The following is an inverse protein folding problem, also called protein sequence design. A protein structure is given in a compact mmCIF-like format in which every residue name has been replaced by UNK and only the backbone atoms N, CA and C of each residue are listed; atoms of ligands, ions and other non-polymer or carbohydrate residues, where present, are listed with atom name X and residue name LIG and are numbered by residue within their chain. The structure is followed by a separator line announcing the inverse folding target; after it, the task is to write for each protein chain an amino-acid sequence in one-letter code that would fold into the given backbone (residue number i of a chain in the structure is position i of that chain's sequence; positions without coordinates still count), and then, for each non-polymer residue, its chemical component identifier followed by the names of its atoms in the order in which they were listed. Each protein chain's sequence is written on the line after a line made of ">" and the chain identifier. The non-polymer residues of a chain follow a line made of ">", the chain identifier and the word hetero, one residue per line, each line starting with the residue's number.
data_IF_234767062946
#
_entry.id   IF_234767062946
#
_cell.length_a   1.000
_cell.length_b   1.000
_cell.length_c   1.000
_cell.angle_alpha   90.00
_cell.angle_beta   90.00
_cell.angle_gamma   90.00
#
_symmetry.space_group_name_H-M   'P 1'
#
loop_
_entity.id
_entity.type
_entity.pdbx_description
1 polymer ?
#
# COMPACT_ATOMS: atom_id res chain seq x y z
N UNK A 1 -50.50 -9.65 28.62
CA UNK A 1 -49.23 -9.81 28.94
C UNK A 1 -48.51 -9.96 27.46
N UNK A 2 -48.23 -8.75 27.14
CA UNK A 2 -47.34 -8.91 25.53
C UNK A 2 -45.66 -9.42 25.94
N UNK A 3 -44.99 -10.13 25.57
CA UNK A 3 -43.74 -10.82 25.33
C UNK A 3 -42.99 -9.62 25.42
N UNK A 4 -41.73 -8.64 26.23
CA UNK A 4 -41.53 -7.87 25.47
C UNK A 4 -39.97 -7.78 24.52
N UNK A 5 -39.80 -7.12 23.80
CA UNK A 5 -38.54 -7.76 22.86
C UNK A 5 -36.81 -7.51 23.13
N UNK A 6 -36.80 -8.01 24.64
CA UNK A 6 -35.20 -8.18 25.01
C UNK A 6 -34.17 -8.59 24.19
N UNK A 7 -34.16 -8.99 23.39
CA UNK A 7 -33.18 -9.59 22.37
C UNK A 7 -32.47 -8.96 20.98
N UNK A 8 -33.37 -8.10 20.96
CA UNK A 8 -32.94 -7.16 19.56
C UNK A 8 -31.75 -6.11 20.18
N UNK A 9 -31.33 -6.00 21.44
CA UNK A 9 -30.35 -5.22 21.79
C UNK A 9 -28.94 -6.21 21.90
N UNK A 10 -28.55 -7.35 22.41
CA UNK A 10 -27.71 -8.27 23.02
C UNK A 10 -26.80 -8.27 21.40
N UNK A 11 -27.59 -8.83 19.86
CA UNK A 11 -27.14 -8.95 18.93
C UNK A 11 -26.81 -8.11 17.95
N UNK A 12 -27.04 -6.56 18.51
CA UNK A 12 -26.24 -5.46 17.95
C UNK A 12 -25.22 -4.87 18.30
N UNK A 13 -25.32 -5.35 19.41
CA UNK A 13 -23.64 -4.61 20.67
C UNK A 13 -22.32 -5.35 19.97
N UNK A 14 -23.11 -6.75 20.14
CA UNK A 14 -22.08 -8.23 19.37
C UNK A 14 -21.61 -8.24 17.63
N UNK A 15 -22.79 -7.77 17.24
CA UNK A 15 -22.27 -7.84 15.57
C UNK A 15 -21.23 -6.28 15.13
N UNK A 16 -21.94 -5.25 16.40
CA UNK A 16 -20.94 -3.95 16.03
C UNK A 16 -19.17 -3.76 16.23
N UNK A 17 -19.08 -4.94 17.89
CA UNK A 17 -17.75 -5.57 17.97
C UNK A 17 -17.33 -6.87 17.01
N UNK A 18 -17.81 -7.13 16.43
CA UNK A 18 -17.51 -7.61 15.32
C UNK A 18 -16.58 -7.53 14.05
N UNK A 19 -17.53 -6.36 14.03
CA UNK A 19 -17.60 -5.45 12.36
C UNK A 19 -16.27 -4.95 12.27
N UNK A 20 -16.26 -4.29 13.83
CA UNK A 20 -15.13 -3.61 13.92
C UNK A 20 -13.69 -4.30 13.62
N UNK A 21 -13.33 -5.31 14.19
CA UNK A 21 -12.46 -5.97 14.33
C UNK A 21 -12.35 -6.67 12.59
N UNK A 22 -13.33 -6.73 11.96
CA UNK A 22 -13.06 -7.37 10.54
C UNK A 22 -12.80 -6.31 9.96
N UNK A 23 -13.31 -4.91 9.98
CA UNK A 23 -12.96 -3.61 9.06
C UNK A 23 -11.55 -3.33 9.50
N UNK A 24 -11.23 -3.18 10.93
CA UNK A 24 -9.35 -3.44 11.08
C UNK A 24 -8.57 -4.34 10.65
N UNK A 25 -8.98 -5.68 10.66
CA UNK A 25 -8.22 -6.47 9.80
C UNK A 25 -7.98 -6.45 8.47
N UNK A 26 -9.38 -6.69 7.78
CA UNK A 26 -9.59 -5.94 6.21
C UNK A 26 -8.65 -5.22 5.96
N UNK A 27 -8.63 -3.85 6.41
CA UNK A 27 -8.06 -2.87 5.62
C UNK A 27 -6.59 -2.96 6.33
N UNK A 28 -6.35 -3.16 7.33
CA UNK A 28 -4.41 -3.73 7.83
C UNK A 28 -3.88 -4.48 6.84
N UNK A 29 -4.94 -5.58 6.89
CA UNK A 29 -3.90 -6.43 5.63
C UNK A 29 -3.86 -6.33 4.51
N UNK A 30 -5.11 -5.27 3.98
CA UNK A 30 -4.98 -4.56 2.16
C UNK A 30 -3.90 -3.51 2.33
N UNK A 31 -3.60 -2.70 3.40
CA UNK A 31 -2.52 -1.82 3.41
C UNK A 31 -1.00 -2.02 3.69
N UNK A 32 -0.80 -3.08 4.50
CA UNK A 32 0.17 -3.96 4.69
C UNK A 32 0.42 -5.00 3.60
N UNK A 33 -0.34 -5.51 2.51
CA UNK A 33 0.02 -6.16 1.44
C UNK A 33 0.44 -5.09 0.50
N UNK A 34 -0.25 -4.09 0.60
CA UNK A 34 0.25 -3.62 -0.81
C UNK A 34 1.68 -2.52 -0.60
N UNK A 35 1.05 -1.88 0.71
CA UNK A 35 3.17 -0.78 0.84
C UNK A 35 4.08 -2.03 1.22
N UNK A 36 4.27 -3.08 2.01
CA UNK A 36 5.53 -4.45 2.19
C UNK A 36 5.37 -4.10 0.32
N UNK A 37 5.03 -4.73 -0.47
CA UNK A 37 5.23 -4.93 -1.73
C UNK A 37 6.10 -4.13 -2.60
N UNK A 38 5.55 -2.46 -2.25
CA UNK A 38 5.94 -1.28 -2.98
C UNK A 38 7.15 -1.30 -2.25
N UNK A 39 7.60 -1.66 -1.01
CA UNK A 39 8.47 -0.98 -0.14
C UNK A 39 10.02 -2.01 -0.19
N UNK A 40 9.41 -3.05 -0.88
CA UNK A 40 10.34 -4.33 -0.59
C UNK A 40 11.11 -4.05 -2.25
N UNK A 41 10.46 -3.87 -3.13
CA UNK A 41 10.83 -4.00 -4.83
C UNK A 41 11.76 -2.38 -4.24
N UNK A 42 11.36 -1.51 -4.17
CA UNK A 42 12.32 -0.35 -3.75
C UNK A 42 13.79 -0.61 -3.04
N UNK A 43 13.62 -1.36 -1.67
CA UNK A 43 14.93 -2.25 -1.50
C UNK A 43 15.50 -3.12 -1.96
N UNK A 44 15.09 -3.47 -3.32
CA UNK A 44 16.38 -4.30 -3.85
C UNK A 44 17.84 -3.73 -4.64
N UNK A 45 18.71 -4.29 -4.27
CA UNK A 45 20.07 -4.13 -4.78
C UNK A 45 19.96 -3.39 -6.20
N UNK A 46 19.30 -3.99 -7.13
CA UNK A 46 19.07 -3.22 -8.19
C UNK A 46 17.98 -2.08 -8.28
N UNK A 47 17.12 -1.88 -7.82
CA UNK A 47 16.25 -0.75 -7.44
C UNK A 47 17.15 0.63 -6.84
N UNK A 48 17.99 0.19 -5.83
CA UNK A 48 18.78 1.31 -5.59
C UNK A 48 19.90 1.79 -6.54
N UNK A 49 20.42 0.83 -7.16
CA UNK A 49 21.08 0.99 -8.31
C UNK A 49 20.61 2.38 -9.14
N UNK A 50 19.43 1.94 -10.05
CA UNK A 50 18.75 2.59 -11.06
C UNK A 50 18.28 4.26 -9.95
N UNK A 51 17.87 3.73 -8.95
CA UNK A 51 17.11 4.98 -8.80
C UNK A 51 18.43 6.30 -8.20
N UNK A 52 19.67 5.70 -8.01
CA UNK A 52 20.68 6.69 -8.01
C UNK A 52 21.26 7.28 -9.38
N UNK A 53 21.66 5.79 -10.43
CA UNK A 53 22.08 6.66 -11.46
C UNK A 53 21.02 7.31 -12.33
N UNK A 54 19.62 7.46 -11.79
CA UNK A 54 18.71 8.46 -13.30
C UNK A 54 18.20 9.53 -12.57
N UNK A 55 18.59 10.58 -13.11
CA UNK A 55 18.24 12.14 -12.85
C UNK A 55 17.22 12.26 -14.08
N UNK A 56 15.80 13.09 -13.27
CA UNK A 56 15.11 12.90 -13.95
C UNK A 56 14.09 14.23 -13.73
N UNK A 57 14.10 15.23 -14.80
CA UNK A 57 13.69 16.73 -14.47
C UNK A 57 12.15 16.81 -15.55
N UNK A 58 11.25 17.18 -14.57
CA UNK A 58 9.82 17.06 -15.03
C UNK A 58 9.29 18.13 -15.62
N UNK A 59 8.73 18.52 -16.74
CA UNK A 59 8.05 19.75 -17.46
C UNK A 59 6.54 19.78 -17.34
N UNK A 60 5.92 18.47 -16.70
CA UNK A 60 4.78 18.00 -16.39
C UNK A 60 4.60 16.67 -16.08
N UNK A 61 2.98 16.47 -15.76
CA UNK A 61 2.77 15.04 -15.31
C UNK A 61 3.33 14.26 -16.52
N UNK A 62 3.68 13.00 -15.37
CA UNK A 62 4.65 12.32 -16.39
C UNK A 62 3.58 10.62 -16.62
N UNK A 63 2.45 10.70 -16.42
CA UNK A 63 1.03 9.73 -16.52
C UNK A 63 0.56 10.27 -17.73
N UNK A 64 -0.40 8.91 -17.28
CA UNK A 64 -1.99 9.06 -18.19
C UNK A 64 -2.64 9.97 -17.27
N UNK A 65 -2.78 11.05 -17.18
CA UNK A 65 -3.27 11.55 -16.23
C UNK A 65 -4.89 12.79 -16.76
N UNK A 66 -5.31 12.59 -16.51
CA UNK A 66 -6.43 13.10 -17.45
C UNK A 66 -6.24 14.70 -17.04
N UNK A 67 -7.23 15.63 -17.37
CA UNK A 67 -7.13 17.17 -17.89
C UNK A 67 -6.27 17.99 -16.82
N UNK A 68 -5.38 18.03 -16.89
CA UNK A 68 -4.15 18.75 -16.01
C UNK A 68 -4.76 19.86 -15.93
N UNK A 69 -4.39 20.34 -14.50
CA UNK A 69 -4.59 21.58 -13.26
C UNK A 69 -4.10 22.95 -14.14
N UNK A 70 -5.55 23.89 -14.87
CA UNK A 70 -5.52 24.78 -15.56
C UNK A 70 -3.91 25.67 -15.02
N UNK A 71 -2.97 26.06 -15.83
CA UNK A 71 -2.15 27.32 -15.16
C UNK A 71 -0.67 27.01 -14.85
N UNK A 72 -0.38 25.08 -15.52
CA UNK A 72 1.02 24.52 -15.30
C UNK A 72 1.80 24.90 -16.53
N UNK A 73 2.67 24.89 -16.83
CA UNK A 73 3.56 24.53 -18.37
C UNK A 73 3.57 23.08 -18.65
N UNK A 74 2.60 22.73 -19.39
CA UNK A 74 2.59 21.37 -20.15
C UNK A 74 3.55 20.85 -20.80
N UNK A 75 4.45 21.99 -21.15
CA UNK A 75 5.62 21.60 -22.22
C UNK A 75 6.39 22.58 -22.29
N UNK A 76 7.63 21.99 -22.46
CA UNK A 76 9.14 22.92 -22.91
C UNK A 76 9.88 22.76 -23.81
N UNK A 77 10.53 23.59 -24.41
CA UNK A 77 11.26 23.55 -25.51
C UNK A 77 12.84 23.04 -24.70
N UNK A 78 13.34 22.55 -24.70
CA UNK A 78 14.61 22.10 -24.44
C UNK A 78 15.58 22.30 -25.30
N UNK A 79 16.67 22.95 -24.94
CA UNK A 79 17.58 23.42 -26.31
C UNK A 79 18.22 22.11 -26.40
N UNK A 80 18.68 22.32 -27.75
CA UNK A 80 20.06 21.30 -28.37
C UNK A 80 20.80 21.32 -27.07
N UNK A 81 21.20 22.50 -27.23
CA UNK A 81 23.17 22.74 -26.60
C UNK A 81 22.80 22.04 -25.12
N UNK A 82 21.73 22.29 -24.32
CA UNK A 82 21.32 21.48 -22.93
C UNK A 82 21.82 20.22 -23.21
N UNK A 83 21.20 19.41 -23.90
CA UNK A 83 21.13 17.83 -24.16
C UNK A 83 23.08 17.78 -24.62
N UNK A 84 24.03 18.37 -25.91
CA UNK A 84 25.09 18.06 -26.18
C UNK A 84 25.83 18.38 -24.77
N UNK A 85 25.68 19.85 -24.18
CA UNK A 85 26.32 19.97 -22.71
C UNK A 85 26.28 18.62 -22.02
N UNK A 86 25.22 18.21 -21.36
CA UNK A 86 24.74 16.79 -20.50
C UNK A 86 25.77 15.80 -21.07
N UNK A 87 25.58 15.55 -22.59
CA UNK A 87 26.08 14.20 -22.85
C UNK A 87 28.16 14.57 -22.75
N UNK A 88 28.48 16.28 -22.54
CA UNK A 88 29.59 16.28 -22.74
C UNK A 88 30.42 15.67 -20.93
N UNK A 89 29.25 15.88 -19.74
CA UNK A 89 29.64 15.57 -18.67
C UNK A 89 30.21 14.49 -18.44
N UNK A 90 31.44 14.25 -17.50
CA UNK A 90 31.72 12.79 -17.17
C UNK A 90 31.14 12.18 -16.74
N UNK A 91 30.56 10.98 -16.61
CA UNK A 91 29.54 9.88 -16.10
C UNK A 91 28.01 10.29 -16.36
N UNK A 92 28.00 10.96 -17.57
CA UNK A 92 26.83 11.13 -17.84
C UNK A 92 26.62 9.64 -19.01
N UNK A 93 26.14 8.92 -19.03
CA UNK A 93 25.79 7.73 -20.28
C UNK A 93 24.81 7.82 -21.47
N UNK A 94 23.73 8.88 -21.04
CA UNK A 94 22.54 8.92 -21.92
C UNK A 94 21.63 10.21 -21.40
N UNK A 95 20.79 10.75 -22.61
CA UNK A 95 20.00 11.62 -22.45
C UNK A 95 18.88 11.41 -22.73
N UNK A 96 17.95 11.34 -22.25
CA UNK A 96 16.41 10.78 -23.09
C UNK A 96 15.47 11.44 -23.18
N UNK A 97 15.03 12.00 -24.07
CA UNK A 97 13.76 13.14 -24.17
C UNK A 97 12.47 11.95 -24.04
N UNK A 98 11.95 12.74 -23.00
CA UNK A 98 10.46 12.14 -23.31
C UNK A 98 9.31 13.04 -23.31
N UNK A 99 8.57 12.83 -24.56
CA UNK A 99 7.85 13.44 -25.19
C UNK A 99 6.28 12.84 -24.92
N UNK A 100 5.52 14.11 -25.07
CA UNK A 100 3.60 14.28 -25.52
C UNK A 100 3.44 14.04 -26.17
N UNK A 101 3.05 12.93 -27.16
CA UNK A 101 1.91 12.65 -28.02
C UNK A 101 0.69 13.32 -28.45
N UNK A 102 -0.57 13.03 -29.13
CA UNK A 102 -1.15 14.06 -29.53
C UNK A 102 -2.35 13.07 -28.66
N UNK A 103 -3.12 13.95 -27.81
CA UNK A 103 -4.70 13.41 -26.86
C UNK A 103 -5.04 12.14 -27.71
N UNK A 104 -5.18 11.40 -27.23
CA UNK A 104 -6.27 10.22 -27.48
C UNK A 104 -7.58 10.32 -27.57
N UNK A 105 -8.68 9.70 -28.21
CA UNK A 105 -10.37 10.24 -27.90
C UNK A 105 -10.92 9.49 -26.55
N UNK A 106 -10.16 9.13 -25.88
CA UNK A 106 -10.50 8.94 -24.46
C UNK A 106 -9.38 9.83 -23.06
N UNK A 107 -9.28 11.29 -24.10
CA UNK A 107 -8.51 11.88 -23.38
C UNK A 107 -6.86 11.74 -22.68
N UNK A 108 -7.02 10.73 -23.13
CA UNK A 108 -5.23 10.12 -22.30
C UNK A 108 -4.50 10.87 -23.29
N UNK A 109 -3.22 11.04 -23.09
CA UNK A 109 -1.82 11.44 -23.48
C UNK A 109 -0.49 10.87 -23.75
N UNK A 110 -0.37 9.89 -24.96
CA UNK A 110 1.14 9.00 -25.05
C UNK A 110 2.04 10.03 -24.55
N UNK A 111 3.24 8.70 -24.11
CA UNK A 111 4.52 9.17 -23.78
C UNK A 111 5.28 8.51 -24.32
N UNK A 112 5.67 9.11 -25.46
CA UNK A 112 6.81 8.63 -26.40
C UNK A 112 8.10 9.03 -26.33
N UNK A 113 9.16 7.78 -26.83
CA UNK A 113 10.55 8.45 -26.69
C UNK A 113 11.16 7.85 -27.52
N UNK A 114 12.45 8.48 -28.10
CA UNK A 114 12.89 7.99 -29.13
C UNK A 114 13.87 7.00 -28.81
N UNK A 115 13.62 5.43 -29.71
CA UNK A 115 14.62 4.12 -29.50
C UNK A 115 16.00 4.74 -29.35
N UNK A 116 16.65 5.43 -30.30
CA UNK A 116 17.95 5.57 -30.13
C UNK A 116 18.82 6.09 -28.73
N UNK A 117 17.77 7.39 -28.39
CA UNK A 117 17.82 8.22 -27.21
C UNK A 117 18.20 6.56 -25.93
N UNK A 118 16.96 6.55 -26.04
CA UNK A 118 16.65 5.26 -25.03
C UNK A 118 17.77 4.04 -24.55
N UNK A 119 18.37 3.54 -25.70
CA UNK A 119 19.44 2.50 -26.13
C UNK A 119 20.51 3.30 -24.96
N UNK A 120 21.04 4.20 -24.86
CA UNK A 120 21.84 4.94 -24.02
C UNK A 120 21.07 4.79 -22.63
N UNK A 121 19.97 4.67 -22.44
CA UNK A 121 19.41 5.05 -20.70
C UNK A 121 18.44 3.53 -20.59
N UNK A 122 19.58 2.44 -20.20
CA UNK A 122 18.81 1.19 -20.09
C UNK A 122 17.76 0.93 -18.68
N UNK A 123 18.28 1.73 -18.10
CA UNK A 123 17.49 1.46 -16.76
C UNK A 123 16.45 1.97 -17.11
N UNK A 124 15.52 2.68 -18.17
CA UNK A 124 14.12 2.77 -18.70
C UNK A 124 13.57 1.77 -19.21
N UNK A 125 14.23 0.66 -19.45
CA UNK A 125 13.34 -0.56 -20.51
C UNK A 125 14.10 -0.41 -21.91
N UNK A 126 13.40 -0.51 -22.58
CA UNK A 126 14.01 -1.42 -24.12
C UNK A 126 12.97 -1.09 -25.05
N UNK A 127 13.28 -0.34 -25.81
CA UNK A 127 12.12 -0.68 -27.50
C UNK A 127 12.10 -1.80 -28.19
N UNK A 128 10.64 -2.02 -28.62
CA UNK A 128 10.65 -3.25 -29.19
C UNK A 128 11.47 -3.54 -30.70
N UNK A 129 11.63 -4.67 -31.25
CA UNK A 129 12.88 -5.09 -32.55
C UNK A 129 12.01 -3.82 -33.60
N UNK A 130 13.16 -3.34 -34.13
CA UNK A 130 12.68 -2.28 -35.41
C UNK A 130 12.02 -1.15 -35.32
N UNK A 131 11.59 -0.98 -33.83
CA UNK A 131 10.97 0.25 -33.48
C UNK A 131 11.73 1.93 -33.91
N UNK A 132 11.81 2.93 -34.24
CA UNK A 132 11.95 4.01 -33.93
C UNK A 132 11.96 4.85 -33.19
N UNK A 133 10.62 4.79 -32.48
CA UNK A 133 9.72 5.36 -31.55
C UNK A 133 9.17 4.06 -30.59
N UNK A 134 9.17 4.57 -29.60
CA UNK A 134 8.56 3.39 -28.47
C UNK A 134 7.51 4.58 -27.62
N UNK A 135 6.10 3.57 -27.44
CA UNK A 135 5.38 4.20 -26.15
C UNK A 135 5.58 3.59 -25.04
N UNK A 136 5.99 4.73 -24.43
CA UNK A 136 5.83 4.17 -22.57
C UNK A 136 4.31 4.21 -22.10
N UNK A 137 4.15 3.16 -21.74
CA UNK A 137 2.38 2.32 -21.51
C UNK A 137 2.46 2.44 -19.60
N UNK A 138 1.65 3.05 -19.01
CA UNK A 138 1.86 2.97 -17.57
C UNK A 138 2.08 4.90 -17.15
N UNK A 139 2.11 5.12 -16.08
CA UNK A 139 2.77 6.00 -14.80
C UNK A 139 4.18 5.67 -14.32
N UNK A 140 5.10 6.48 -15.25
CA UNK A 140 6.79 6.65 -15.40
C UNK A 140 6.72 7.12 -13.39
N UNK A 141 5.71 7.81 -12.82
CA UNK A 141 5.68 7.95 -11.29
C UNK A 141 5.66 6.68 -10.49
N UNK A 142 4.93 5.93 -11.19
CA UNK A 142 4.35 4.56 -10.36
C UNK A 142 5.33 3.47 -10.57
N UNK A 143 6.45 3.57 -12.36
CA UNK A 143 7.57 2.84 -12.67
C UNK A 143 9.06 3.55 -11.68
N UNK A 144 8.95 4.76 -11.45
CA UNK A 144 10.20 5.10 -10.38
C UNK A 144 9.76 4.18 -9.16
N UNK A 145 9.00 3.67 -8.63
CA UNK A 145 8.65 2.74 -7.38
C UNK A 145 9.51 1.51 -7.85
N UNK A 146 9.14 1.18 -9.00
CA UNK A 146 9.32 -0.35 -9.55
C UNK A 146 11.00 0.05 -10.45
N UNK A 147 11.48 0.52 -10.04
CA UNK A 147 13.10 0.59 -10.88
C UNK A 147 13.64 -0.29 -11.29
N UNK A 148 13.42 -2.20 -10.80
CA UNK A 148 14.27 -2.43 -10.55
C UNK A 148 13.62 -3.54 -12.20
N UNK A 149 12.44 -3.41 -12.34
CA UNK A 149 11.47 -4.09 -13.39
C UNK A 149 11.25 -2.55 -14.51
N UNK A 150 11.91 -1.76 -14.42
CA UNK A 150 11.73 -0.91 -15.53
C UNK A 150 12.56 -1.23 -16.71
N UNK A 151 13.91 -1.37 -15.80
CA UNK A 151 15.12 -1.69 -16.84
C UNK A 151 14.85 -2.93 -17.76
N UNK A 152 13.84 -4.17 -17.07
CA UNK A 152 13.53 -5.09 -18.43
C UNK A 152 12.18 -5.20 -18.52
N UNK A 153 11.98 -3.95 -19.02
CA UNK A 153 10.61 -3.87 -19.55
C UNK A 153 10.50 -3.24 -21.33
N UNK A 154 9.76 -4.30 -21.83
CA UNK A 154 10.09 -3.36 -23.31
C UNK A 154 8.90 -3.20 -24.14
N UNK A 155 8.98 -1.43 -24.66
CA UNK A 155 8.06 -0.90 -24.20
C UNK A 155 7.87 -1.09 -25.95
N UNK A 156 6.32 -0.77 -26.40
CA UNK A 156 5.97 -1.42 -27.97
C UNK A 156 6.18 -0.02 -28.90
N UNK A 157 6.32 -0.16 -30.26
CA UNK A 157 6.57 1.15 -31.06
C UNK A 157 5.31 1.43 -31.07
N UNK A 158 5.92 3.17 -31.19
CA UNK A 158 4.57 3.50 -31.67
C UNK A 158 4.44 4.23 -33.22
N UNK A 159 3.34 4.55 -33.86
CA UNK A 159 2.77 4.66 -35.21
C UNK A 159 3.21 6.37 -35.73
N UNK A 160 4.64 6.69 -35.22
CA UNK A 160 5.17 7.94 -35.45
C UNK A 160 6.60 7.55 -36.29
N UNK A 161 7.04 9.05 -36.87
CA UNK A 161 8.75 8.66 -37.07
C UNK A 161 9.37 9.37 -36.23
N UNK A 162 10.53 9.33 -36.75
CA UNK A 162 11.78 10.11 -35.54
C UNK A 162 11.57 11.72 -35.82
N UNK A 163 11.49 11.65 -37.02
CA UNK A 163 11.51 13.76 -37.32
C UNK A 163 10.00 13.95 -36.68
N UNK A 164 8.80 12.86 -36.75
CA UNK A 164 7.56 14.11 -35.81
C UNK A 164 7.73 14.16 -34.15
N UNK A 165 8.47 12.93 -33.51
CA UNK A 165 8.68 13.05 -32.32
C UNK A 165 9.66 14.26 -31.84
N UNK A 166 10.12 14.65 -32.88
CA UNK A 166 11.48 15.59 -32.18
C UNK A 166 10.58 17.08 -32.52
N UNK A 167 9.07 16.93 -33.36
CA UNK A 167 9.11 18.14 -33.08
C UNK A 167 7.01 18.18 -32.18
N UNK A 168 7.22 16.98 -31.70
CA UNK A 168 6.01 17.02 -30.10
C UNK A 168 6.92 17.71 -28.72
N UNK A 169 6.20 18.20 -28.18
CA UNK A 169 6.42 18.61 -26.92
C UNK A 169 7.32 17.94 -25.87
N UNK A 170 8.18 18.28 -24.99
CA UNK A 170 8.92 17.72 -24.18
C UNK A 170 8.28 17.73 -22.82
N UNK A 171 7.92 16.62 -22.21
CA UNK A 171 7.31 16.61 -20.66
C UNK A 171 8.28 16.45 -19.79
N UNK A 172 9.53 15.92 -19.70
CA UNK A 172 10.63 15.00 -19.14
C UNK A 172 11.66 14.80 -19.95
N UNK A 173 12.59 15.08 -19.06
CA UNK A 173 14.34 14.81 -19.23
C UNK A 173 14.65 13.58 -18.42
N UNK A 174 15.41 12.57 -19.47
CA UNK A 174 15.94 11.24 -18.20
C UNK A 174 17.53 11.49 -18.90
N UNK A 175 17.95 11.55 -17.16
CA UNK A 175 19.87 11.18 -17.74
C UNK A 175 20.23 10.49 -17.23
N UNK A 176 20.84 9.86 -17.63
CA UNK A 176 21.65 8.48 -17.15
C UNK A 176 23.06 8.44 -16.81
N UNK A 177 23.37 8.26 -15.14
CA UNK A 177 24.74 9.01 -14.87
C UNK A 177 25.43 7.39 -14.38
N UNK A 178 26.69 7.45 -14.24
CA UNK A 178 27.62 6.58 -13.77
C UNK A 178 27.09 6.14 -12.06
N UNK A 179 26.03 7.25 -11.36
CA UNK A 179 26.20 6.91 -9.91
C UNK A 179 26.78 8.19 -9.11
N UNK A 180 27.91 8.89 -10.23
CA UNK A 180 28.88 9.76 -9.10
C UNK A 180 28.00 11.22 -9.19
N UNK A 181 27.85 11.62 -7.71
CA UNK A 181 27.68 12.12 -7.53
C UNK A 181 27.79 13.63 -7.83
N UNK A 182 29.41 14.12 -8.29
CA UNK A 182 29.57 15.10 -8.93
C UNK A 182 29.00 15.24 -10.58
N UNK A 183 28.88 13.97 -10.92
CA UNK A 183 28.46 14.43 -12.20
C UNK A 183 26.25 14.22 -12.43
N UNK A 184 25.56 13.76 -11.25
CA UNK A 184 24.22 14.55 -11.04
C UNK A 184 24.38 15.51 -10.41
N UNK A 185 25.01 16.25 -9.76
CA UNK A 185 24.83 17.77 -9.25
C UNK A 185 25.44 18.80 -10.44
N UNK A 186 26.68 18.23 -11.76
CA UNK A 186 26.77 19.31 -12.11
C UNK A 186 25.76 19.01 -13.81
N UNK A 187 25.06 18.01 -13.52
CA UNK A 187 23.80 17.86 -14.58
C UNK A 187 22.86 18.45 -13.78
N UNK A 188 22.62 18.45 -12.86
CA UNK A 188 21.21 19.17 -12.20
C UNK A 188 21.30 20.46 -12.27
N UNK A 189 22.65 21.07 -12.10
CA UNK A 189 22.77 22.73 -12.30
C UNK A 189 23.35 23.21 -13.45
N UNK A 190 22.91 22.59 -14.62
CA UNK A 190 23.13 22.74 -15.93
C UNK A 190 21.79 22.83 -16.60
N UNK A 191 20.47 21.45 -16.06
CA UNK A 191 19.44 21.75 -16.37
C UNK A 191 18.76 22.94 -15.94
N UNK A 192 18.98 23.29 -14.58
CA UNK A 192 18.39 24.22 -13.51
C UNK A 192 18.85 25.65 -13.86
N UNK A 193 19.92 25.88 -14.47
CA UNK A 193 20.50 27.24 -15.42
C UNK A 193 19.95 27.01 -16.74
N UNK A 194 19.73 26.20 -17.66
CA UNK A 194 19.13 26.25 -18.74
C UNK A 194 17.37 26.50 -18.49
N UNK A 195 16.69 25.58 -17.84
CA UNK A 195 15.73 25.45 -17.37
C UNK A 195 14.90 25.37 -15.73
N UNK A 196 14.48 26.97 -14.96
CA UNK A 196 15.16 27.31 -13.93
C UNK A 196 13.41 26.78 -12.75
N UNK A 197 12.59 26.32 -13.34
CA UNK A 197 11.29 25.36 -13.09
C UNK A 197 11.08 23.94 -12.97
N UNK A 198 12.64 23.60 -13.78
CA UNK A 198 12.62 21.93 -13.97
C UNK A 198 12.81 20.99 -12.59
N UNK A 199 13.03 21.45 -11.37
CA UNK A 199 13.37 20.98 -10.41
C UNK A 199 13.64 19.23 -10.54
N UNK A 200 15.08 19.14 -11.40
CA UNK A 200 15.31 18.18 -11.96
C UNK A 200 15.85 16.69 -10.10
N UNK A 201 15.44 15.71 -9.94
CA UNK A 201 15.32 15.14 -9.00
C UNK A 201 16.22 13.85 -9.15
N UNK A 202 16.89 13.06 -8.51
CA UNK A 202 17.24 11.44 -8.82
C UNK A 202 15.74 10.62 -8.37
N UNK A 203 15.81 9.72 -9.01
CA UNK A 203 14.36 8.52 -8.51
C UNK A 203 14.33 8.35 -7.27
N UNK A 204 15.93 8.40 -6.85
CA UNK A 204 15.98 7.66 -5.18
C UNK A 204 15.67 8.96 -4.50
N UNK A 205 16.12 10.33 -4.59
CA UNK A 205 15.23 11.44 -4.31
C UNK A 205 13.53 11.61 -4.07
N UNK A 206 13.12 11.17 -4.94
CA UNK A 206 11.59 11.12 -5.41
C UNK A 206 10.61 9.88 -4.53
N UNK A 207 11.69 8.85 -4.67
CA UNK A 207 11.36 7.67 -4.23
C UNK A 207 11.33 7.97 -2.36
N UNK A 208 12.42 8.44 -2.14
CA UNK A 208 12.72 8.99 -0.37
C UNK A 208 11.14 9.58 -0.19
N UNK A 209 11.44 10.77 -0.90
CA UNK A 209 10.43 11.76 -0.50
C UNK A 209 8.35 10.57 -0.02
N UNK A 210 8.25 9.80 -1.50
CA UNK A 210 7.35 9.28 -1.35
C UNK A 210 7.06 8.25 -0.64
N UNK A 211 8.74 7.26 0.08
CA UNK A 211 9.07 6.61 1.18
C UNK A 211 8.56 7.17 2.98
N UNK A 212 9.03 8.51 3.02
CA UNK A 212 8.42 8.97 4.00
C UNK A 212 7.35 9.09 4.21
N UNK A 213 6.05 9.54 3.17
CA UNK A 213 4.87 9.48 3.50
C UNK A 213 4.09 8.69 3.76
N UNK A 214 4.23 7.49 3.40
CA UNK A 214 4.10 5.72 3.04
C UNK A 214 4.79 5.38 4.52
N UNK A 215 5.63 5.89 4.99
CA UNK A 215 6.02 5.49 6.45
C UNK A 215 5.53 5.87 7.46
N UNK A 216 4.95 7.51 7.34
CA UNK A 216 4.48 7.82 8.16
C UNK A 216 2.61 7.12 8.35
N UNK A 217 2.17 6.48 6.82
CA UNK A 217 0.97 5.74 6.78
C UNK A 217 0.91 4.49 7.12
N UNK A 218 2.12 4.10 7.37
CA UNK A 218 2.09 2.90 8.19
C UNK A 218 2.45 2.75 9.39
N UNK A 219 3.28 3.74 9.79
CA UNK A 219 2.81 4.24 11.76
C UNK A 219 1.47 4.05 11.86
N UNK A 220 0.90 4.93 11.43
CA UNK A 220 -0.58 5.40 11.57
C UNK A 220 -1.65 4.28 11.65
N UNK A 221 -1.20 3.04 10.45
CA UNK A 221 -2.21 1.83 9.99
C UNK A 221 -2.02 0.99 11.19
N UNK A 222 -0.10 1.09 11.81
CA UNK A 222 -0.62 -0.08 13.19
C UNK A 222 -1.23 0.28 14.14
N UNK A 223 -0.95 1.92 14.80
CA UNK A 223 -1.58 2.18 15.80
C UNK A 223 -3.30 2.38 15.30
N UNK A 224 -3.61 2.19 14.54
CA UNK A 224 -5.37 2.18 14.09
C UNK A 224 -5.68 0.73 14.11
N UNK A 225 -4.82 -0.54 13.79
CA UNK A 225 -4.98 -1.87 14.20
C UNK A 225 -5.26 -2.07 15.87
N UNK A 226 -4.18 -0.94 16.30
CA UNK A 226 -4.07 -1.44 18.18
C UNK A 226 -4.68 -0.82 18.38
N UNK A 227 -5.06 0.21 18.11
CA UNK A 227 -6.55 0.91 18.67
C UNK A 227 -7.80 -0.11 18.64
N UNK A 228 -8.36 -0.24 17.28
CA UNK A 228 -9.45 -1.01 16.87
C UNK A 228 -9.52 -2.12 17.90
N UNK A 229 -8.24 -2.82 17.74
CA UNK A 229 -8.35 -4.59 18.35
C UNK A 229 -8.44 -4.17 19.99
N UNK A 230 -8.23 -3.34 21.01
CA UNK A 230 -8.30 -2.98 21.78
C UNK A 230 -9.89 -2.65 22.18
N UNK A 231 -10.21 -1.66 21.28
CA UNK A 231 -12.01 -1.72 21.11
C UNK A 231 -12.31 -2.59 21.15
N UNK A 232 -12.45 -3.55 19.99
CA UNK A 232 -13.15 -4.95 19.58
C UNK A 232 -12.96 -5.76 21.18
N UNK A 233 -11.70 -5.70 21.87
CA UNK A 233 -11.50 -6.48 22.30
C UNK A 233 -12.33 -5.73 24.13
N UNK A 234 -12.42 -4.52 24.18
CA UNK A 234 -13.73 -4.58 25.19
C UNK A 234 -15.11 -4.12 24.94
N UNK A 235 -15.25 -4.35 23.91
CA UNK A 235 -16.83 -4.94 23.41
C UNK A 235 -17.02 -6.08 23.44
N UNK A 236 -15.74 -6.79 23.27
CA UNK A 236 -16.28 -8.36 23.40
C UNK A 236 -16.00 -8.62 24.92
N UNK A 237 -15.83 -8.16 25.44
CA UNK A 237 -15.60 -8.48 26.90
C UNK A 237 -17.10 -7.75 27.94
N UNK A 238 -17.67 -6.93 26.75
CA UNK A 238 -19.04 -6.46 27.64
C UNK A 238 -19.94 -7.24 26.91
N UNK A 239 -19.67 -7.75 25.85
CA UNK A 239 -21.13 -8.65 25.35
C UNK A 239 -20.72 -10.29 25.67
N UNK A 240 -19.17 -10.16 26.27
CA UNK A 240 -19.36 -11.98 26.88
C UNK A 240 -19.86 -11.54 28.30
N UNK A 241 -19.70 -10.59 29.03
CA UNK A 241 -20.68 -10.33 30.47
C UNK A 241 -21.62 -10.66 31.03
N UNK A 242 -22.46 -9.58 29.52
CA UNK A 242 -23.96 -9.75 29.34
C UNK A 242 -24.57 -10.88 29.04
N UNK A 243 -23.92 -11.70 27.84
CA UNK A 243 -24.83 -13.13 27.62
C UNK A 243 -24.48 -14.05 28.85
N UNK A 244 -23.51 -14.15 29.70
CA UNK A 244 -23.13 -14.87 31.13
C UNK A 244 -24.12 -14.27 31.99
N UNK A 245 -24.35 -13.19 32.48
CA UNK A 245 -25.39 -12.66 32.89
C UNK A 245 -26.92 -13.03 32.41
N UNK A 246 -27.49 -12.98 31.59
CA UNK A 246 -28.61 -13.84 30.69
C UNK A 246 -28.69 -15.24 31.02
N UNK A 247 -27.65 -15.90 31.07
CA UNK A 247 -27.60 -17.39 31.26
C UNK A 247 -27.39 -17.88 32.37
N UNK A 248 -26.90 -16.97 33.56
CA UNK A 248 -27.04 -17.57 34.96
C UNK A 248 -27.75 -19.10 35.36
N UNK A 249 -29.71 -18.89 34.85
CA UNK A 249 -30.13 -19.51 35.32
C UNK A 249 -29.65 -21.81 34.86
N UNK A 250 -29.43 -21.45 33.47
CA UNK A 250 -29.08 -22.45 33.27
C UNK A 250 -28.30 -23.22 33.72
N UNK A 251 -26.87 -22.36 34.04
CA UNK A 251 -25.89 -22.35 34.59
C UNK A 251 -25.68 -23.25 35.86
N UNK A 252 -26.92 -22.26 36.92
CA UNK A 252 -26.81 -23.08 38.16
C UNK A 252 -27.44 -24.50 38.11
N UNK A 253 -28.36 -24.58 37.26
CA UNK A 253 -29.04 -25.96 37.29
C UNK A 253 -27.94 -27.00 36.78
N UNK A 254 -27.00 -27.00 35.74
CA UNK A 254 -25.99 -27.71 35.06
C UNK A 254 -24.87 -27.87 36.43
N UNK A 255 -25.06 -26.66 37.44
CA UNK A 255 -24.10 -26.90 38.66
C UNK A 255 -24.48 -27.61 39.68
N UNK A 256 -25.87 -28.11 40.14
CA UNK A 256 -26.22 -28.57 40.44
C UNK A 256 -26.18 -30.22 39.98
N UNK A 257 -26.13 -30.68 38.94
CA UNK A 257 -26.01 -31.79 38.56
C UNK A 257 -24.73 -32.39 38.54
N UNK A 258 -23.75 -31.34 39.05
CA UNK A 258 -22.22 -31.80 39.44
C UNK A 258 -21.12 -31.36 38.31
N UNK A 259 -21.37 -30.66 37.62
CA UNK A 259 -20.42 -30.41 36.53
C UNK A 259 -19.66 -29.42 37.01
N UNK A 260 -18.03 -29.68 36.79
CA UNK A 260 -16.98 -28.75 37.54
C UNK A 260 -17.26 -27.64 36.31
N UNK A 261 -16.96 -26.82 37.42
CA UNK A 261 -16.63 -25.05 36.84
C UNK A 261 -15.95 -25.05 35.99
N UNK A 262 -14.71 -25.77 35.66
CA UNK A 262 -13.49 -25.38 35.18
C UNK A 262 -14.16 -26.24 33.60
N UNK A 263 -15.14 -27.10 33.44
CA UNK A 263 -15.46 -27.15 31.86
C UNK A 263 -16.53 -26.42 31.50
N UNK A 264 -17.13 -26.17 32.81
CA UNK A 264 -18.09 -24.75 32.35
C UNK A 264 -17.36 -23.09 31.73
N UNK A 265 -16.23 -23.16 32.43
CA UNK A 265 -14.90 -21.73 31.60
C UNK A 265 -14.81 -22.41 30.58
N UNK A 266 -14.13 -23.47 30.19
CA UNK A 266 -13.72 -24.09 29.01
C UNK A 266 -14.63 -24.06 27.60
N UNK A 267 -16.14 -24.14 28.10
CA UNK A 267 -16.96 -24.19 26.43
C UNK A 267 -17.47 -22.63 26.88
N UNK A 268 -17.49 -22.11 27.68
CA UNK A 268 -17.70 -20.35 27.07
C UNK A 268 -16.51 -19.49 26.57
N UNK A 269 -15.46 -20.45 26.87
CA UNK A 269 -14.16 -19.63 26.71
C UNK A 269 -14.26 -20.11 24.69
N UNK A 270 -14.32 -21.72 24.47
CA UNK A 270 -14.59 -21.84 22.91
C UNK A 270 -15.54 -21.47 22.31
N UNK A 271 -16.64 -21.24 22.90
CA UNK A 271 -17.50 -20.40 22.09
C UNK A 271 -17.47 -19.07 21.70
N UNK A 272 -16.66 -18.11 22.95
CA UNK A 272 -16.36 -16.58 22.25
C UNK A 272 -14.70 -16.98 20.99
N UNK A 273 -13.66 -17.73 21.77
CA UNK A 273 -12.60 -17.54 20.82
C UNK A 273 -13.11 -18.43 19.61
N UNK A 274 -13.40 -19.37 19.17
CA UNK A 274 -13.56 -20.19 18.25
C UNK A 274 -14.22 -18.39 16.87
N UNK A 275 -15.01 -18.13 17.43
CA UNK A 275 -16.00 -16.99 15.88
C UNK A 275 -15.05 -16.09 16.00
N UNK A 276 -14.15 -15.26 17.03
CA UNK A 276 -13.23 -14.33 17.02
C UNK A 276 -12.11 -14.99 16.30
N UNK A 277 -11.39 -16.22 16.39
CA UNK A 277 -10.23 -16.38 15.53
C UNK A 277 -10.59 -16.54 14.13
N UNK A 278 -11.45 -17.43 13.41
CA UNK A 278 -12.35 -17.68 12.46
C UNK A 278 -12.66 -16.29 11.38
N UNK A 279 -13.24 -15.27 12.55
CA UNK A 279 -13.56 -14.36 11.91
C UNK A 279 -12.27 -13.53 11.31
N UNK A 280 -11.26 -13.22 12.93
CA UNK A 280 -9.81 -12.76 12.06
C UNK A 280 -9.15 -13.41 10.89
N UNK A 281 -9.07 -14.62 10.51
CA UNK A 281 -8.69 -15.65 9.90
C UNK A 281 -9.34 -15.24 8.45
N UNK A 282 -10.34 -15.04 8.45
CA UNK A 282 -10.95 -14.80 6.84
C UNK A 282 -10.91 -13.62 6.51
N UNK A 283 -11.29 -12.44 7.65
CA UNK A 283 -10.98 -11.23 7.35
C UNK A 283 -9.55 -10.83 7.02
N UNK A 284 -8.50 -11.27 7.70
CA UNK A 284 -6.98 -10.87 6.94
C UNK A 284 -6.80 -11.68 5.46
N UNK A 285 -7.56 -12.99 5.01
CA UNK A 285 -7.42 -13.57 4.16
C UNK A 285 -7.91 -12.71 3.36
N UNK A 286 -9.08 -12.34 3.13
CA UNK A 286 -9.77 -11.29 2.49
C UNK A 286 -9.31 -10.35 2.20
N UNK A 287 -8.55 -9.50 3.23
CA UNK A 287 -8.10 -8.02 2.66
C UNK A 287 -6.81 -8.45 1.78
N UNK A 288 -5.68 -9.69 2.38
CA UNK A 288 -4.56 -9.80 1.11
C UNK A 288 -5.05 -10.29 0.02
N UNK A 289 -6.19 -11.07 -0.44
CA UNK A 289 -6.76 -11.44 -1.66
C UNK A 289 -6.82 -10.02 -2.45
N UNK A 290 -7.80 -9.31 -1.84
CA UNK A 290 -7.74 -7.75 -2.08
C UNK A 290 -6.98 -6.89 -2.49
N UNK A 291 -5.67 -7.16 -1.88
CA UNK A 291 -4.32 -6.72 -2.19
C UNK A 291 -4.08 -7.01 -3.19
N UNK A 292 -4.08 -8.41 -3.52
CA UNK A 292 -3.24 -8.94 -4.08
C UNK A 292 -3.89 -8.74 -5.96
N UNK A 293 -5.20 -8.45 -5.60
CA UNK A 293 -5.60 -8.24 -7.26
C UNK A 293 -5.56 -7.31 -7.36
N UNK A 294 -5.54 -6.17 -6.70
CA UNK A 294 -5.26 -5.04 -6.80
C UNK A 294 -4.08 -4.29 -7.59
N UNK A 295 -2.98 -5.16 -6.67
CA UNK A 295 -1.65 -5.08 -7.04
C UNK A 295 -1.41 -5.51 -8.98
N UNK A 296 -2.50 -6.78 -8.96
CA UNK A 296 -2.05 -7.38 -9.80
C UNK A 296 -2.57 -6.89 -11.42
N UNK A 297 -4.04 -5.87 -10.68
CA UNK A 297 -4.95 -4.98 -12.17
C UNK A 297 -4.37 -4.00 -12.32
N UNK A 298 -3.74 -3.52 -11.34
CA UNK A 298 -2.96 -2.29 -11.57
C UNK A 298 -1.64 -1.89 -11.83
N UNK A 299 -0.82 -2.70 -10.76
CA UNK A 299 0.87 -2.40 -11.26
C UNK A 299 1.32 -3.93 -11.90
N UNK A 300 0.53 -5.14 -11.72
CA UNK A 300 0.97 -5.60 -12.53
C UNK A 300 1.53 -6.77 -11.77
N UNK A 301 1.43 -6.59 -10.79
CA UNK A 301 2.74 -7.26 -9.74
C UNK A 301 2.24 -8.29 -9.11
N UNK A 302 2.86 -9.07 -8.21
CA UNK A 302 2.53 -10.48 -7.12
C UNK A 302 2.72 -10.23 -5.72
N UNK A 303 1.57 -9.99 -5.02
CA UNK A 303 2.05 -9.89 -3.64
C UNK A 303 2.91 -10.65 -3.23
N UNK A 304 3.61 -10.40 -2.06
CA UNK A 304 4.95 -10.71 -1.38
C UNK A 304 4.51 -10.99 -0.28
N UNK A 305 4.59 -11.53 0.69
CA UNK A 305 4.38 -12.21 1.67
C UNK A 305 4.50 -10.77 3.05
N UNK A 306 3.94 -10.50 3.79
CA UNK A 306 3.82 -9.39 5.33
C UNK A 306 4.70 -10.21 5.88
N UNK A 307 5.69 -8.69 6.47
CA UNK A 307 6.53 -8.91 7.14
C UNK A 307 6.19 -9.57 8.29
N UNK A 308 7.40 -10.16 9.29
CA UNK A 308 6.79 -10.62 10.44
C UNK A 308 6.22 -9.53 11.95
N UNK A 309 6.78 -8.06 11.32
CA UNK A 309 5.61 -7.47 12.05
C UNK A 309 4.46 -7.24 12.56
N UNK A 310 3.64 -7.63 10.84
CA UNK A 310 2.55 -7.68 10.64
C UNK A 310 1.77 -8.53 11.61
N UNK A 311 2.50 -10.07 11.82
CA UNK A 311 2.30 -11.10 11.90
C UNK A 311 2.19 -11.11 13.73
N UNK A 312 3.44 -10.63 14.44
CA UNK A 312 3.88 -10.10 15.71
C UNK A 312 2.08 -9.39 16.01
N UNK A 313 2.32 -7.66 15.72
CA UNK A 313 1.05 -7.32 15.69
C UNK A 313 -0.27 -7.84 16.34
N UNK A 314 -0.83 -8.77 14.77
CA UNK A 314 -2.11 -9.07 15.00
C UNK A 314 -2.32 -10.40 16.32
N UNK A 315 -0.80 -10.72 15.91
CA UNK A 315 -0.71 -12.02 17.11
C UNK A 315 -0.72 -11.43 18.39
N UNK A 316 -0.63 -10.07 18.77
CA UNK A 316 -0.67 -9.79 20.67
C UNK A 316 -1.44 -9.19 20.83
N UNK A 317 -2.44 -8.43 19.40
CA UNK A 317 -4.09 -8.20 19.54
C UNK A 317 -4.77 -9.00 19.27
N UNK A 318 -4.50 -10.17 19.34
CA UNK A 318 -5.77 -11.27 19.40
C UNK A 318 -5.65 -11.94 21.08
N UNK A 319 -4.25 -12.35 21.00
CA UNK A 319 -3.78 -12.57 22.29
C UNK A 319 -4.59 -11.65 23.67
N UNK A 320 -3.76 -10.15 23.16
CA UNK A 320 -4.90 -9.17 23.97
C UNK A 320 -6.02 -9.43 24.41
N UNK A 321 -7.25 -9.68 23.40
CA UNK A 321 -8.25 -10.07 23.09
C UNK A 321 -8.82 -11.10 23.67
N UNK A 322 -8.26 -12.24 24.06
CA UNK A 322 -8.16 -13.54 24.37
C UNK A 322 -8.36 -13.46 25.92
N UNK A 323 -6.97 -12.45 26.43
CA UNK A 323 -6.85 -11.87 28.00
C UNK A 323 -7.45 -11.16 28.33
N UNK A 324 -8.18 -10.46 27.80
CA UNK A 324 -9.58 -9.38 27.92
C UNK A 324 -10.70 -10.57 28.83
N UNK A 325 -11.15 -11.23 27.67
CA UNK A 325 -11.87 -12.42 27.67
C UNK A 325 -12.09 -12.91 29.22
N UNK A 326 -10.76 -14.06 29.33
CA UNK A 326 -10.03 -14.69 30.03
C UNK A 326 -10.09 -13.89 31.48
N UNK A 327 -9.92 -12.29 31.64
CA UNK A 327 -9.88 -11.79 32.99
C UNK A 327 -11.22 -11.79 33.28
N UNK A 328 -12.40 -11.88 32.35
CA UNK A 328 -13.96 -11.63 32.72
C UNK A 328 -14.40 -13.12 33.45
N UNK A 329 -13.47 -14.10 33.25
CA UNK A 329 -14.26 -15.64 33.71
C UNK A 329 -14.32 -15.58 35.29
N UNK A 330 -13.32 -14.89 35.89
CA UNK A 330 -13.00 -15.10 37.57
C UNK A 330 -14.63 -14.45 37.91
N UNK A 331 -15.09 -13.55 37.01
CA UNK A 331 -16.66 -12.80 37.61
C UNK A 331 -17.68 -13.86 38.05
N UNK A 332 -17.29 -14.69 36.67
CA UNK A 332 -18.58 -15.64 36.09
C UNK A 332 -18.38 -16.60 38.01
N UNK A 333 -17.47 -16.47 39.01
CA UNK A 333 -17.62 -17.58 39.47
C UNK A 333 -18.28 -16.35 41.17
N UNK A 334 -17.61 -15.23 41.02
CA UNK A 334 -18.66 -14.53 42.14
C UNK A 334 -19.76 -14.01 41.85
N UNK A 335 -20.74 -14.35 40.86
CA UNK A 335 -21.69 -14.27 40.55
C UNK A 335 -22.39 -15.37 40.33
N UNK A 336 -22.23 -16.29 40.11
CA UNK A 336 -22.75 -17.94 40.40
C UNK A 336 -22.40 -18.58 42.00
N UNK A 337 -21.76 -18.02 42.80
CA UNK A 337 -21.61 -17.90 44.23
C UNK A 337 -23.16 -18.39 44.82
N UNK A 338 -22.68 -19.75 46.02
CA UNK A 338 -24.22 -20.46 46.82
C UNK A 338 -24.82 -19.36 47.42
N UNK A 339 -24.27 -18.67 47.72
CA UNK A 339 -25.15 -17.07 48.78
C UNK A 339 -26.32 -16.46 47.69
N UNK A 340 -26.22 -16.55 45.94
CA UNK A 340 -27.16 -15.63 45.58
C UNK A 340 -28.44 -16.42 45.64
N UNK A 341 -28.06 -18.00 46.03
CA UNK A 341 -29.62 -19.13 45.72
C UNK A 341 -30.44 -19.25 47.19
N UNK A 342 -29.44 -18.34 48.12
CA UNK A 342 -30.01 -18.22 49.77
C UNK A 342 -31.39 -17.40 50.07
N UNK A 343 -30.62 -16.40 48.78
CA UNK A 343 -31.33 -15.17 49.49
C UNK A 343 -33.10 -14.40 48.21
N UNK A 344 -32.81 -15.55 47.73
CA UNK A 344 -34.32 -15.27 46.81
C UNK A 344 -35.29 -16.78 47.30
#
# INVERSE_FOLDING_TARGET
>A
MAPQPIHLGFERSAFRAISGLILALFVGSVSVGIIGTILDDQGTAGGATVARETLVAQFGPLGNVGPLPAGQPTTASVPRQLVTELGSIRGIRGVTLVHAGDAQADGSVPILVSCAQLADTPNVGRCAPGAAVATITGNLDNAASSSSKLAAKVWPAAAISADRLDALPVRAMIVQSSGSTTAIETARTAIEVAMPNSAPSTLGEINATSTRSITELRQLTKIVILVSLVIAGCSLAVSATTGVNERKRPFSLLRLTGVPVRVLRRVVALETAVPLLLVAVISAGMGFLAAALFLRSQLGESLRPPGLDYYVIVGVGLVACLGIIAATLPLIERITGPEIARNE
#
